data_IF_466369922133
#
_entry.id   IF_466369922133
#
_cell.length_a   1.000
_cell.length_b   1.000
_cell.length_c   1.000
_cell.angle_alpha   90.00
_cell.angle_beta   90.00
_cell.angle_gamma   90.00
#
_symmetry.space_group_name_H-M   'P 1'
#
loop_
_entity.id
_entity.type
_entity.pdbx_description
1 polymer ?
#
# COMPACT_ATOMS: atom_id res chain seq x y z
N UNK A 1 -24.68 -10.08 -3.69
CA UNK A 1 -25.18 -10.24 -5.38
C UNK A 1 -26.89 -9.99 -5.13
N UNK A 2 -27.62 -9.54 -6.35
CA UNK A 2 -29.16 -9.91 -6.05
C UNK A 2 -29.87 -10.34 -7.02
N UNK A 3 -30.92 -10.89 -7.05
CA UNK A 3 -31.52 -10.86 -8.60
C UNK A 3 -33.11 -10.56 -8.70
N UNK A 4 -32.86 -10.01 -9.90
CA UNK A 4 -33.93 -9.18 -10.56
C UNK A 4 -34.60 -9.88 -12.06
N UNK A 5 -35.17 -9.04 -12.70
CA UNK A 5 -36.08 -9.76 -13.99
C UNK A 5 -35.53 -9.68 -15.37
N UNK A 6 -34.54 -8.84 -15.10
CA UNK A 6 -33.16 -8.56 -16.21
C UNK A 6 -31.84 -9.50 -15.80
N UNK A 7 -32.12 -10.22 -14.67
CA UNK A 7 -30.62 -11.10 -14.22
C UNK A 7 -30.23 -11.17 -12.85
N UNK A 8 -29.29 -12.02 -13.08
CA UNK A 8 -28.30 -11.63 -11.77
C UNK A 8 -27.02 -10.74 -11.55
N UNK A 9 -27.41 -9.65 -10.66
CA UNK A 9 -27.13 -8.22 -10.33
C UNK A 9 -25.75 -9.07 -8.93
N UNK A 10 -24.50 -9.05 -9.93
CA UNK A 10 -23.64 -9.05 -8.90
C UNK A 10 -22.95 -7.78 -8.70
N UNK A 11 -23.51 -7.27 -7.11
CA UNK A 11 -22.39 -6.14 -6.77
C UNK A 11 -21.39 -6.70 -6.04
N UNK A 12 -20.25 -6.25 -6.91
CA UNK A 12 -19.11 -5.87 -6.03
C UNK A 12 -18.88 -4.44 -5.12
N UNK A 13 -18.41 -4.32 -4.25
CA UNK A 13 -17.87 -3.30 -3.68
C UNK A 13 -16.67 -2.92 -4.11
N UNK A 14 -16.65 -1.98 -5.20
CA UNK A 14 -15.52 -1.37 -5.97
C UNK A 14 -14.79 -0.33 -4.88
N UNK A 15 -13.79 -1.02 -3.96
CA UNK A 15 -12.77 0.05 -2.95
C UNK A 15 -12.11 0.64 -3.83
N UNK A 16 -12.25 1.35 -5.21
CA UNK A 16 -11.70 2.12 -5.92
C UNK A 16 -11.85 4.15 -5.95
N UNK A 17 -13.19 3.96 -4.68
CA UNK A 17 -12.95 5.78 -4.81
C UNK A 17 -13.86 5.90 -3.25
N UNK A 18 -12.83 5.53 -2.48
CA UNK A 18 -13.61 6.70 -1.04
C UNK A 18 -12.88 7.86 -1.71
N UNK A 19 -13.35 8.93 -1.80
CA UNK A 19 -12.25 10.10 -2.35
C UNK A 19 -12.70 11.22 -1.27
N UNK A 20 -11.07 11.18 -0.96
CA UNK A 20 -10.80 12.53 -0.31
C UNK A 20 -10.29 13.48 -0.46
N UNK A 21 -11.50 14.39 -0.07
CA UNK A 21 -11.04 16.15 -1.12
C UNK A 21 -9.50 16.84 -0.64
N UNK A 22 -8.70 16.35 -0.61
CA UNK A 22 -7.28 16.79 -0.06
C UNK A 22 -6.67 15.85 -1.44
N UNK A 23 -7.08 15.20 -1.67
CA UNK A 23 -6.49 14.22 -2.54
C UNK A 23 -5.73 14.33 -4.36
N UNK A 24 -6.26 15.48 -4.67
CA UNK A 24 -5.84 16.28 -5.69
C UNK A 24 -4.38 17.04 -5.91
N UNK A 25 -3.54 16.04 -5.93
CA UNK A 25 -2.26 16.51 -6.25
C UNK A 25 -1.88 16.46 -7.49
N UNK A 26 -0.97 17.34 -8.32
CA UNK A 26 -1.21 16.88 -9.51
C UNK A 26 0.11 15.98 -10.04
N UNK A 27 0.39 15.63 -8.88
CA UNK A 27 1.97 14.91 -8.48
C UNK A 27 2.12 13.42 -8.08
N UNK A 28 0.82 12.63 -7.84
CA UNK A 28 0.49 11.00 -7.87
C UNK A 28 0.50 10.69 -8.78
N UNK A 29 2.35 10.54 -9.12
CA UNK A 29 2.06 9.72 -11.03
C UNK A 29 3.63 8.39 -10.26
N UNK A 30 3.11 7.53 -10.86
CA UNK A 30 4.36 6.22 -10.65
C UNK A 30 5.93 6.79 -11.17
N UNK A 31 6.00 7.52 -12.31
CA UNK A 31 6.80 8.33 -11.95
C UNK A 31 7.56 9.40 -10.61
N UNK A 32 6.52 10.03 -10.13
CA UNK A 32 6.90 10.27 -9.27
C UNK A 32 7.66 9.73 -7.84
N UNK A 33 6.71 8.74 -8.08
CA UNK A 33 7.22 7.78 -7.09
C UNK A 33 8.84 7.14 -7.40
N UNK A 34 9.14 6.91 -8.33
CA UNK A 34 10.38 6.46 -8.54
C UNK A 34 11.65 7.79 -8.36
N UNK A 35 11.10 9.05 -8.58
CA UNK A 35 12.09 9.92 -8.23
C UNK A 35 12.40 9.85 -6.57
N UNK A 36 10.86 9.83 -6.01
CA UNK A 36 11.13 9.99 -4.40
C UNK A 36 12.29 8.68 -3.96
N UNK A 37 11.79 7.56 -4.24
CA UNK A 37 12.63 6.58 -4.50
C UNK A 37 14.54 6.81 -4.35
N UNK A 38 14.39 7.24 -5.53
CA UNK A 38 15.85 8.01 -6.02
C UNK A 38 16.40 8.97 -4.99
N UNK A 39 15.64 9.52 -4.86
CA UNK A 39 15.66 11.00 -3.49
C UNK A 39 15.69 10.16 -2.14
N UNK A 40 15.43 9.02 -1.74
CA UNK A 40 15.39 7.69 -0.53
C UNK A 40 14.51 8.44 0.16
N UNK A 41 13.38 9.19 0.05
CA UNK A 41 12.24 9.77 1.05
C UNK A 41 10.80 8.78 0.42
N UNK A 42 11.24 7.28 1.30
CA UNK A 42 10.71 6.46 1.54
C UNK A 42 9.23 6.57 2.05
N UNK A 43 8.73 7.23 2.91
CA UNK A 43 7.88 7.65 3.73
C UNK A 43 6.48 8.06 2.34
N UNK A 44 7.11 9.17 1.62
CA UNK A 44 6.17 9.86 1.13
C UNK A 44 6.06 8.55 -0.65
N UNK A 45 6.99 8.36 -0.73
CA UNK A 45 6.80 7.19 -2.06
C UNK A 45 5.69 5.98 -1.31
N UNK A 46 5.98 5.85 -0.44
CA UNK A 46 4.81 5.10 0.25
C UNK A 46 3.58 5.22 0.50
N UNK A 47 2.67 6.59 0.52
CA UNK A 47 2.14 7.29 0.82
C UNK A 47 1.56 7.58 -0.06
N UNK A 48 2.56 7.66 -1.08
CA UNK A 48 1.94 8.33 -2.89
C UNK A 48 1.15 6.65 -3.11
N UNK A 49 1.80 5.60 -3.33
CA UNK A 49 1.84 4.51 -3.79
C UNK A 49 0.34 3.59 -2.96
N UNK A 50 0.26 4.22 -1.83
CA UNK A 50 -1.26 3.75 -1.61
C UNK A 50 -2.09 4.77 -1.87
N UNK A 51 -1.77 5.74 -2.10
CA UNK A 51 -2.82 6.83 -2.98
C UNK A 51 -3.40 6.36 -4.26
N UNK A 52 -2.59 5.99 -4.61
CA UNK A 52 -2.43 5.28 -6.63
C UNK A 52 -2.90 4.28 -6.99
N UNK A 53 -3.06 3.53 -5.71
CA UNK A 53 -3.89 2.21 -5.11
C UNK A 53 -3.40 0.77 -5.71
N UNK A 54 -2.28 0.94 -6.62
CA UNK A 54 -1.55 -0.18 -7.31
C UNK A 54 -0.83 -0.86 -6.52
N UNK A 55 -1.21 -2.30 -6.54
CA UNK A 55 -0.51 -2.95 -5.42
C UNK A 55 0.79 -3.54 -5.72
N UNK A 56 1.11 -3.71 -7.28
CA UNK A 56 2.70 -4.44 -7.68
C UNK A 56 3.72 -3.23 -6.95
N UNK A 57 3.51 -1.63 -7.58
CA UNK A 57 3.89 -0.89 -6.84
C UNK A 57 4.31 -0.60 -6.04
N UNK A 58 3.36 -1.08 -5.11
CA UNK A 58 2.90 -0.69 -3.74
C UNK A 58 4.43 -1.96 -2.90
N UNK A 59 4.11 -2.39 -3.77
CA UNK A 59 5.13 -3.94 -3.22
C UNK A 59 6.57 -3.91 -3.64
N UNK A 60 7.23 -3.29 -4.84
CA UNK A 60 7.93 -3.14 -5.60
C UNK A 60 9.02 -1.77 -3.98
N UNK A 61 7.70 -1.50 -3.80
CA UNK A 61 8.80 -0.18 -3.04
C UNK A 61 8.74 -0.88 -1.85
N UNK A 62 7.63 -1.49 -1.20
CA UNK A 62 7.92 -2.09 0.31
C UNK A 62 9.57 -3.07 0.69
N UNK A 63 9.34 -3.47 -1.04
CA UNK A 63 10.82 -4.66 -0.82
C UNK A 63 11.56 -3.74 -0.87
N UNK A 64 12.14 -2.64 -1.59
CA UNK A 64 12.97 -1.69 -1.41
C UNK A 64 13.89 -1.10 -0.20
N UNK A 65 12.53 -0.53 0.34
CA UNK A 65 13.13 0.24 1.88
C UNK A 65 13.92 -0.80 1.95
N UNK A 66 15.23 0.55 2.81
CA UNK A 66 16.03 -0.26 3.70
C UNK A 66 15.53 -0.69 5.54
N UNK A 67 15.88 -1.41 6.06
CA UNK A 67 15.40 -2.49 7.18
C UNK A 67 15.23 -1.03 7.96
N UNK A 68 16.14 -0.17 8.12
CA UNK A 68 16.56 0.82 8.94
C UNK A 68 15.36 2.08 8.71
N UNK A 69 14.74 2.49 7.82
CA UNK A 69 13.80 3.28 7.46
C UNK A 69 12.39 2.38 7.72
N UNK A 70 12.59 1.24 7.79
CA UNK A 70 11.00 1.15 7.75
C UNK A 70 10.65 1.34 9.04
N UNK A 71 10.74 1.45 10.21
CA UNK A 71 10.17 1.90 11.56
C UNK A 71 9.81 3.20 11.55
N UNK A 72 10.78 4.27 10.43
CA UNK A 72 10.06 5.52 10.41
C UNK A 72 8.98 5.51 9.64
N UNK A 73 9.01 4.88 8.17
CA UNK A 73 7.59 4.85 7.05
C UNK A 73 6.64 4.40 8.15
N UNK A 74 6.60 3.34 9.34
CA UNK A 74 5.13 2.62 9.57
C UNK A 74 5.15 3.75 10.24
N UNK A 75 6.19 4.38 11.34
CA UNK A 75 5.38 5.86 12.06
C UNK A 75 4.52 6.83 11.35
N UNK A 76 5.18 7.45 10.32
CA UNK A 76 4.44 8.22 9.38
C UNK A 76 2.96 7.66 8.52
N UNK A 77 2.47 6.38 8.72
CA UNK A 77 1.76 5.78 7.75
C UNK A 77 0.26 5.96 8.74
N UNK A 78 -0.58 6.58 7.94
CA UNK A 78 -2.32 6.59 8.83
C UNK A 78 -2.84 5.00 9.02
N UNK A 79 -3.18 5.36 10.07
CA UNK A 79 -3.69 3.24 10.60
C UNK A 79 -4.80 3.00 9.55
N UNK A 80 -5.47 4.13 8.70
CA UNK A 80 -6.55 3.54 7.77
C UNK A 80 -6.03 2.56 7.08
N UNK A 81 -4.48 2.54 6.80
CA UNK A 81 -4.02 2.26 5.11
C UNK A 81 -3.35 0.77 5.96
N UNK A 82 -2.99 0.53 7.42
CA UNK A 82 -2.14 -0.52 7.71
C UNK A 82 -2.85 -1.75 7.48
N UNK A 83 -4.00 -2.14 7.49
CA UNK A 83 -4.72 -3.40 7.30
C UNK A 83 -4.35 -3.49 6.20
N UNK A 84 -4.52 -2.83 5.04
CA UNK A 84 -4.28 -3.24 3.53
C UNK A 84 -3.01 -3.60 3.39
N UNK A 85 -1.93 -3.36 4.09
CA UNK A 85 -0.36 -3.66 4.00
C UNK A 85 -0.51 -4.57 4.36
N UNK A 86 -0.67 -4.62 5.78
CA UNK A 86 -1.24 -6.25 6.51
C UNK A 86 -0.91 -7.33 5.20
N UNK A 87 -2.20 -7.01 4.85
CA UNK A 87 -2.61 -8.55 3.42
C UNK A 87 -2.11 -8.41 2.46
N UNK A 88 -1.11 -7.32 1.56
CA UNK A 88 -0.36 -7.38 0.81
C UNK A 88 1.05 -8.33 1.31
N UNK A 89 1.43 -7.74 2.71
CA UNK A 89 2.48 -8.29 2.93
C UNK A 89 2.00 -9.87 3.60
N UNK A 90 0.98 -10.22 3.59
CA UNK A 90 0.53 -12.10 3.96
C UNK A 90 0.76 -12.53 2.95
N UNK A 91 -0.01 -12.10 1.81
CA UNK A 91 0.41 -12.75 0.42
C UNK A 91 1.91 -12.56 -0.08
N UNK A 92 2.68 -11.94 0.18
CA UNK A 92 4.11 -11.99 0.01
C UNK A 92 5.08 -13.14 0.95
N UNK A 93 4.23 -13.05 2.33
CA UNK A 93 5.17 -13.59 2.80
C UNK A 93 5.09 -15.29 2.42
N UNK A 94 3.92 -15.72 1.99
CA UNK A 94 3.76 -16.92 1.21
C UNK A 94 4.88 -17.54 0.39
N UNK A 95 5.09 -16.45 -0.96
CA UNK A 95 5.70 -16.39 -2.15
C UNK A 95 7.12 -16.29 -2.05
N UNK A 96 7.66 -15.21 -0.71
CA UNK A 96 9.07 -14.65 -1.19
C UNK A 96 9.62 -15.93 0.04
N UNK A 97 11.01 -16.03 -0.24
CA UNK A 97 11.95 -16.51 0.29
C UNK A 97 12.34 -15.25 1.51
N UNK A 98 12.75 -13.91 1.23
CA UNK A 98 12.59 -13.12 2.32
C UNK A 98 11.36 -13.03 3.42
N UNK A 99 11.48 -13.83 4.41
CA UNK A 99 10.81 -13.94 5.45
C UNK A 99 10.55 -13.14 6.07
N UNK A 100 12.03 -13.04 6.76
CA UNK A 100 12.41 -12.32 7.70
C UNK A 100 12.75 -10.91 7.76
N UNK A 101 12.48 -10.49 6.22
CA UNK A 101 12.57 -8.94 6.22
C UNK A 101 11.16 -8.77 6.13
N UNK A 102 9.80 -9.53 5.55
CA UNK A 102 8.44 -9.06 6.04
C UNK A 102 8.07 -9.27 7.23
N UNK A 103 8.43 -10.03 7.90
CA UNK A 103 8.33 -10.32 9.78
C UNK A 103 8.46 -9.13 10.32
N UNK A 104 9.94 -8.59 9.78
CA UNK A 104 10.31 -7.09 10.50
C UNK A 104 9.20 -5.73 10.41
N UNK A 105 8.72 -6.22 8.79
CA UNK A 105 7.47 -4.54 8.81
C UNK A 105 6.39 -5.18 9.57
N UNK A 106 5.44 -6.66 9.64
CA UNK A 106 4.52 -6.52 10.37
C UNK A 106 4.88 -6.32 12.04
N UNK A 107 6.31 -6.62 12.42
CA UNK A 107 6.25 -6.66 13.80
C UNK A 107 6.32 -4.75 14.08
N UNK A 108 6.81 -3.85 12.75
CA UNK A 108 7.01 -2.85 13.55
C UNK A 108 5.59 -2.07 12.82
N UNK A 109 4.78 -2.79 12.67
CA UNK A 109 3.19 -2.03 11.92
C UNK A 109 2.79 -2.53 13.27
N UNK A 110 2.79 -3.29 13.89
CA UNK A 110 1.78 -3.87 15.44
C UNK A 110 2.56 -3.10 16.41
N UNK A 111 3.75 -2.39 16.53
CA UNK A 111 4.23 -1.41 17.17
C UNK A 111 3.49 0.19 17.43
N UNK A 112 3.14 0.24 16.21
CA UNK A 112 2.55 1.71 15.90
C UNK A 112 1.26 1.37 16.70
#
# INVERSE_FOLDING_TARGET
AAASVEGLLIYSLDENLTFDPTDLDLEVTPSNVNVLMEEKHWSKAVAMALRLNDHELLLDILGKVPLDDVRLVTQSLPEMFVERILSLLAEKIELSPHIQFYLKWVVFMMEC
#
